data_IF_893628308108
#
_entry.id   IF_893628308108
#
_cell.length_a   1.000
_cell.length_b   1.000
_cell.length_c   1.000
_cell.angle_alpha   90.00
_cell.angle_beta   90.00
_cell.angle_gamma   90.00
#
_symmetry.space_group_name_H-M   'P 1'
#
loop_
_entity.id
_entity.type
_entity.pdbx_description
1 polymer ?
#
# COMPACT_ATOMS: atom_id res chain seq x y z
N UNK A 1 -0.27 3.87 -6.05
CA UNK A 1 1.15 4.64 -6.18
C UNK A 1 1.23 4.30 -7.89
N UNK A 2 2.39 5.10 -8.47
CA UNK A 2 2.25 5.27 -9.81
C UNK A 2 3.40 5.45 -10.01
N UNK A 3 4.46 5.12 -10.99
CA UNK A 3 5.47 5.47 -11.40
C UNK A 3 5.81 6.56 -12.87
N UNK A 4 6.42 6.94 -12.60
CA UNK A 4 6.48 8.22 -14.02
C UNK A 4 8.03 8.23 -14.69
N UNK A 5 8.22 8.30 -15.81
CA UNK A 5 9.08 9.10 -16.29
C UNK A 5 8.70 10.57 -16.72
N UNK A 6 9.60 11.66 -16.01
CA UNK A 6 9.60 12.68 -16.29
C UNK A 6 9.67 13.43 -17.74
N UNK A 7 10.73 12.66 -17.88
CA UNK A 7 11.19 13.07 -19.71
C UNK A 7 10.17 13.14 -20.81
N UNK A 8 9.65 11.55 -20.90
CA UNK A 8 8.57 10.98 -21.88
C UNK A 8 7.46 11.17 -21.71
N UNK A 9 6.83 11.84 -20.07
CA UNK A 9 5.58 11.43 -19.66
C UNK A 9 4.50 10.41 -19.25
N UNK A 10 5.73 9.16 -19.89
CA UNK A 10 5.26 7.74 -19.85
C UNK A 10 4.95 7.19 -18.27
N UNK A 11 3.98 6.85 -17.65
CA UNK A 11 3.17 6.44 -16.53
C UNK A 11 2.96 5.02 -16.54
N UNK A 12 3.60 4.17 -15.47
CA UNK A 12 3.02 2.81 -15.08
C UNK A 12 2.28 3.29 -13.68
N UNK A 13 1.73 2.13 -13.49
CA UNK A 13 1.00 1.64 -12.57
C UNK A 13 1.63 0.64 -11.45
N UNK A 14 2.32 0.96 -10.36
CA UNK A 14 3.10 0.14 -9.94
C UNK A 14 2.73 -0.78 -8.92
N UNK A 15 1.88 0.18 -7.88
CA UNK A 15 0.95 -0.79 -6.71
C UNK A 15 -0.35 -0.09 -6.27
N UNK A 16 -1.06 -1.11 -6.27
CA UNK A 16 -2.55 -0.65 -5.66
C UNK A 16 -2.61 -1.38 -4.02
N UNK A 17 -3.19 -0.73 -3.60
CA UNK A 17 -3.10 -1.12 -2.08
C UNK A 17 -4.93 -1.55 -1.40
N UNK A 18 -5.17 -2.35 -0.34
CA UNK A 18 -6.42 -3.10 0.28
C UNK A 18 -7.18 -1.88 -0.24
N UNK A 19 -8.87 -2.51 0.31
CA UNK A 19 -9.81 -1.86 0.28
C UNK A 19 -9.75 -0.79 1.28
N UNK A 20 -10.33 0.49 0.83
CA UNK A 20 -10.67 1.57 1.83
C UNK A 20 -9.90 2.50 2.33
N UNK A 21 -8.27 1.94 1.99
CA UNK A 21 -6.92 3.14 2.40
C UNK A 21 -6.49 3.86 1.03
N UNK A 22 -5.61 4.69 1.75
CA UNK A 22 -4.77 5.37 0.95
C UNK A 22 -3.53 5.41 0.96
N UNK A 23 -2.61 5.10 -0.33
CA UNK A 23 -1.16 5.25 -0.43
C UNK A 23 -0.34 6.47 -0.08
N UNK A 24 0.35 6.57 0.86
CA UNK A 24 0.94 7.23 1.65
C UNK A 24 2.18 7.24 2.38
N UNK A 25 2.55 8.05 1.92
CA UNK A 25 4.34 8.16 2.70
C UNK A 25 5.26 6.81 1.80
N UNK A 26 6.56 7.26 1.41
CA UNK A 26 7.61 6.71 0.41
C UNK A 26 8.87 7.17 0.83
N UNK A 27 9.87 6.17 0.93
CA UNK A 27 11.12 6.34 1.34
C UNK A 27 11.64 5.22 0.68
N UNK A 28 12.96 5.25 0.21
CA UNK A 28 13.87 4.06 -0.32
C UNK A 28 15.01 4.37 0.20
N UNK A 29 15.68 2.83 0.33
CA UNK A 29 17.23 2.68 1.03
C UNK A 29 18.14 3.53 -0.15
N UNK A 30 18.76 4.49 0.71
CA UNK A 30 20.40 4.71 0.03
C UNK A 30 20.74 4.17 -1.18
N UNK A 31 20.92 2.27 -1.32
CA UNK A 31 21.34 1.59 -2.19
C UNK A 31 20.25 1.17 -3.26
N UNK A 32 18.93 1.85 -3.00
CA UNK A 32 17.64 1.88 -3.85
C UNK A 32 17.31 0.39 -4.21
N UNK A 33 17.06 -0.22 -3.25
CA UNK A 33 17.19 -1.69 -3.04
C UNK A 33 15.80 -2.21 -2.48
N UNK A 34 15.09 -1.47 -1.81
CA UNK A 34 14.05 -1.59 -1.07
C UNK A 34 13.45 -0.19 -0.83
N UNK A 35 12.36 -0.15 -0.81
CA UNK A 35 11.23 0.93 -1.10
C UNK A 35 10.17 0.67 0.37
N UNK A 36 10.34 1.49 1.25
CA UNK A 36 8.74 1.66 2.20
C UNK A 36 8.01 2.23 1.83
N UNK A 37 6.96 1.98 1.95
CA UNK A 37 5.39 2.67 0.91
C UNK A 37 4.40 2.25 2.64
N UNK A 38 3.23 3.73 3.08
CA UNK A 38 2.29 3.16 3.87
C UNK A 38 1.51 2.65 3.25
N UNK A 39 0.45 1.58 4.16
CA UNK A 39 -1.22 1.69 3.98
C UNK A 39 -1.77 2.68 4.87
N UNK A 40 -2.29 3.70 4.71
CA UNK A 40 -3.39 4.77 6.04
C UNK A 40 -4.59 3.52 5.82
N UNK A 41 -5.28 3.80 7.03
CA UNK A 41 -6.40 3.76 7.60
C UNK A 41 -7.10 2.41 6.49
N UNK A 42 -6.52 1.17 6.47
CA UNK A 42 -7.48 -0.03 5.47
C UNK A 42 -8.70 0.20 6.04
N UNK A 43 -10.17 0.00 5.13
CA UNK A 43 -11.09 -0.13 5.28
C UNK A 43 -12.19 1.27 6.38
N UNK A 44 -10.86 2.44 5.94
CA UNK A 44 -12.04 3.45 6.03
C UNK A 44 -13.44 3.81 5.44
N UNK A 45 -13.67 3.01 4.54
CA UNK A 45 -15.07 3.20 3.92
C UNK A 45 -15.85 1.94 4.19
N UNK A 46 -15.50 1.73 5.96
CA UNK A 46 -16.75 0.80 6.25
C UNK A 46 -17.52 1.72 6.96
N UNK A 47 -19.02 1.71 6.68
CA UNK A 47 -20.03 2.55 7.73
C UNK A 47 -20.38 2.18 8.74
N UNK A 48 -20.48 3.23 9.42
CA UNK A 48 -20.27 3.44 11.12
C UNK A 48 -20.98 2.57 12.12
N UNK A 49 -22.48 1.72 11.37
CA UNK A 49 -23.14 0.67 11.70
C UNK A 49 -22.63 -0.37 11.17
N UNK A 50 -22.14 -0.63 10.37
CA UNK A 50 -21.19 -1.81 9.71
C UNK A 50 -19.72 -2.08 10.78
N UNK A 51 -18.92 -1.24 10.77
CA UNK A 51 -18.13 -1.39 11.92
C UNK A 51 -18.44 -1.78 13.55
N UNK A 52 -20.08 -0.97 14.11
CA UNK A 52 -20.20 -1.35 14.86
C UNK A 52 -20.49 -3.05 15.54
N UNK A 53 -21.21 -3.21 14.32
CA UNK A 53 -21.76 -4.55 13.64
C UNK A 53 -20.16 -5.77 13.92
N UNK A 54 -19.17 -4.99 14.03
CA UNK A 54 -18.21 -5.90 13.14
C UNK A 54 -18.09 -6.53 11.84
N UNK A 55 -18.81 -5.89 11.08
CA UNK A 55 -18.79 -6.28 9.49
C UNK A 55 -17.63 -5.42 9.20
N UNK A 56 -16.73 -5.48 8.27
CA UNK A 56 -15.25 -4.54 7.71
C UNK A 56 -15.36 -5.02 6.69
N UNK A 57 -15.34 -4.01 5.76
CA UNK A 57 -15.00 -3.92 4.77
C UNK A 57 -13.78 -4.03 4.29
N UNK A 58 -12.59 -4.33 5.05
CA UNK A 58 -11.37 -4.75 4.76
C UNK A 58 -10.45 -5.09 5.96
N UNK A 59 -10.32 -6.23 6.05
CA UNK A 59 -9.43 -7.12 7.20
C UNK A 59 -7.70 -7.23 6.83
N UNK A 60 -7.51 -6.25 6.05
CA UNK A 60 -5.89 -6.33 5.90
C UNK A 60 -5.09 -5.50 6.94
N UNK A 61 -3.37 -5.94 7.10
CA UNK A 61 -3.29 -6.87 6.38
C UNK A 61 -3.21 -8.69 6.79
N UNK A 62 -3.87 -8.70 8.31
CA UNK A 62 -4.00 -9.85 8.29
C UNK A 62 -4.99 -10.86 7.70
N UNK A 63 -5.67 -10.56 7.50
CA UNK A 63 -6.95 -10.89 6.41
C UNK A 63 -7.74 -11.94 7.58
N UNK A 64 -8.79 -12.58 7.08
CA UNK A 64 -9.67 -13.06 7.80
C UNK A 64 -10.83 -12.48 8.39
N UNK A 65 -10.84 -11.98 9.81
CA UNK A 65 -12.00 -11.79 11.00
C UNK A 65 -10.75 -9.88 10.95
N UNK A 66 -9.71 -10.30 11.34
CA UNK A 66 -8.90 -9.28 11.87
C UNK A 66 -9.20 -7.86 11.55
N UNK A 67 -8.81 -7.06 12.74
CA UNK A 67 -9.64 -5.50 12.57
C UNK A 67 -8.51 -5.24 11.87
N UNK A 68 -8.58 -4.22 10.74
CA UNK A 68 -7.75 -3.37 9.64
C UNK A 68 -7.07 -2.91 10.37
N UNK A 69 -5.47 -2.68 10.02
CA UNK A 69 -4.36 -2.32 10.54
C UNK A 69 -3.57 -1.47 9.43
N UNK A 70 -3.61 0.26 9.94
CA UNK A 70 -2.62 0.57 9.23
C UNK A 70 -1.02 -0.10 9.30
N UNK A 71 -0.21 -0.03 7.78
CA UNK A 71 1.30 -0.38 7.89
C UNK A 71 2.14 0.41 6.75
N UNK A 72 3.73 0.22 7.25
CA UNK A 72 4.54 -0.01 6.22
C UNK A 72 4.96 -1.29 5.70
N UNK A 73 4.66 -0.88 4.43
CA UNK A 73 5.37 -2.08 3.52
C UNK A 73 7.08 -1.97 3.51
N UNK A 74 7.47 -3.16 2.76
CA UNK A 74 8.57 -3.36 2.62
C UNK A 74 8.60 -3.57 1.03
N UNK A 75 8.80 -3.24 0.19
CA UNK A 75 9.12 -3.77 -1.02
C UNK A 75 10.14 -3.84 -1.77
N UNK A 76 10.91 -4.95 -2.12
CA UNK A 76 12.05 -5.69 -2.83
C UNK A 76 11.62 -6.50 -4.25
N UNK A 77 12.24 -6.43 -4.74
CA UNK A 77 12.35 -7.24 -5.64
C UNK A 77 13.02 -8.62 -5.47
N UNK A 78 12.58 -9.69 -6.28
CA UNK A 78 12.79 -10.88 -5.80
C UNK A 78 14.30 -11.46 -6.15
N UNK A 79 14.83 -10.60 -7.41
CA UNK A 79 16.33 -10.68 -7.76
C UNK A 79 17.28 -9.86 -6.98
N UNK A 80 16.61 -8.90 -6.14
CA UNK A 80 17.68 -7.55 -5.22
C UNK A 80 18.25 -6.41 -6.22
N UNK A 81 17.11 -6.45 -7.37
CA UNK A 81 17.69 -5.18 -7.79
C UNK A 81 16.79 -4.13 -7.59
N UNK A 82 17.53 -3.15 -8.16
CA UNK A 82 17.12 -1.72 -7.86
C UNK A 82 15.16 -1.29 -8.13
N UNK A 83 14.91 -0.73 -7.55
CA UNK A 83 13.40 -0.42 -7.10
C UNK A 83 12.75 0.20 -8.63
N UNK A 84 12.27 -0.48 -9.40
CA UNK A 84 11.23 0.43 -10.70
C UNK A 84 12.81 0.42 -11.88
N UNK A 85 14.24 -0.03 -11.91
CA UNK A 85 14.47 -0.36 -12.79
C UNK A 85 15.03 -1.32 -13.76
#
# INVERSE_FOLDING_TARGET
>A
MLAANPETGEIKRFLTGPVGQEITGVITTPDQRTMFVNVQHPGATTEADAFAAGDLVSHWPDGGSAIPRSATLVITREDGGIIGA
#
